data_IF_678676505149
#
_entry.id   IF_678676505149
#
_cell.length_a   1.000
_cell.length_b   1.000
_cell.length_c   1.000
_cell.angle_alpha   90.00
_cell.angle_beta   90.00
_cell.angle_gamma   90.00
#
_symmetry.space_group_name_H-M   'P 1'
#
loop_
_entity.id
_entity.type
_entity.pdbx_description
1 polymer ?
#
# COMPACT_ATOMS: atom_id res chain seq x y z
N UNK A 1 -24.65 34.27 -59.55
CA UNK A 1 -24.95 34.28 -58.52
C UNK A 1 -24.64 33.65 -57.45
N UNK A 2 -23.64 32.76 -57.73
CA UNK A 2 -23.09 31.64 -56.81
C UNK A 2 -22.25 32.15 -55.87
N UNK A 3 -21.70 33.39 -56.33
CA UNK A 3 -20.83 34.16 -54.73
C UNK A 3 -21.50 35.33 -53.84
N UNK A 4 -22.76 35.14 -54.17
CA UNK A 4 -23.91 35.55 -52.85
C UNK A 4 -23.81 34.10 -51.64
N UNK A 5 -24.05 33.09 -52.09
CA UNK A 5 -23.80 32.05 -51.42
C UNK A 5 -22.79 31.79 -50.66
N UNK A 6 -21.37 31.98 -51.09
CA UNK A 6 -20.24 31.68 -50.52
C UNK A 6 -20.05 33.26 -49.18
N UNK A 7 -20.94 34.22 -49.22
CA UNK A 7 -20.76 35.50 -48.52
C UNK A 7 -21.72 34.84 -46.93
N UNK A 8 -22.54 34.03 -47.24
CA UNK A 8 -23.80 33.74 -46.44
C UNK A 8 -23.39 32.81 -45.40
N UNK A 9 -22.18 32.02 -46.19
CA UNK A 9 -21.25 30.50 -45.34
C UNK A 9 -20.14 30.91 -44.41
N UNK A 10 -20.22 31.88 -44.77
CA UNK A 10 -18.77 32.68 -44.07
C UNK A 10 -19.54 33.67 -42.41
N UNK A 11 -20.60 33.66 -42.15
CA UNK A 11 -21.10 34.43 -41.29
C UNK A 11 -21.81 33.74 -40.06
N UNK A 12 -21.10 32.32 -39.86
CA UNK A 12 -21.99 31.26 -38.55
C UNK A 12 -20.58 31.22 -37.74
N UNK A 13 -19.37 31.21 -37.77
CA UNK A 13 -18.22 30.96 -37.01
C UNK A 13 -18.21 31.67 -35.74
N UNK A 14 -19.50 31.71 -34.29
CA UNK A 14 -19.12 32.24 -33.55
C UNK A 14 -18.12 31.75 -32.41
N UNK A 15 -17.15 31.71 -31.92
CA UNK A 15 -16.10 31.09 -30.90
C UNK A 15 -17.06 31.14 -29.62
N UNK A 16 -17.65 29.64 -28.90
CA UNK A 16 -18.23 29.48 -28.38
C UNK A 16 -17.01 29.63 -27.26
N UNK A 17 -17.07 30.71 -26.36
CA UNK A 17 -16.40 31.29 -25.15
C UNK A 17 -17.07 30.32 -24.05
N UNK A 18 -16.74 28.93 -23.63
CA UNK A 18 -16.38 28.31 -22.52
C UNK A 18 -15.94 28.88 -21.13
N UNK A 19 -16.93 30.19 -20.61
CA UNK A 19 -16.55 29.84 -19.72
C UNK A 19 -16.72 29.49 -18.39
N UNK A 20 -15.30 29.11 -18.05
CA UNK A 20 -15.01 28.10 -17.22
C UNK A 20 -15.42 29.05 -15.09
N UNK A 21 -16.73 28.14 -14.94
CA UNK A 21 -16.98 28.81 -13.62
C UNK A 21 -16.23 28.49 -12.48
N UNK A 22 -15.43 28.66 -12.16
CA UNK A 22 -13.95 28.39 -11.25
C UNK A 22 -14.97 28.59 -9.27
N UNK A 23 -15.69 27.29 -8.87
CA UNK A 23 -16.20 27.55 -7.71
C UNK A 23 -15.58 27.82 -6.53
N UNK A 24 -14.66 29.06 -6.27
CA UNK A 24 -14.02 29.08 -5.06
C UNK A 24 -14.88 29.21 -3.96
N UNK A 25 -14.85 27.90 -3.09
CA UNK A 25 -15.51 27.36 -1.57
C UNK A 25 -14.40 28.36 -1.34
N UNK A 26 -15.22 29.15 0.36
CA UNK A 26 -14.41 29.50 0.99
C UNK A 26 -14.00 28.48 2.37
N UNK A 27 -12.84 28.21 2.99
CA UNK A 27 -12.17 27.65 4.09
C UNK A 27 -11.21 26.22 3.90
N UNK A 28 -10.30 26.86 3.06
CA UNK A 28 -8.99 25.92 3.04
C UNK A 28 -8.09 26.37 3.92
N UNK A 29 -7.67 25.76 4.78
CA UNK A 29 -6.31 25.47 5.46
C UNK A 29 -5.48 26.55 5.44
N UNK A 30 -5.54 27.59 7.36
CA UNK A 30 -4.55 28.35 7.62
C UNK A 30 -3.20 27.67 8.14
N UNK A 31 -2.21 27.57 7.53
CA UNK A 31 -0.65 27.23 8.02
C UNK A 31 -0.24 28.87 8.93
N UNK A 32 0.12 29.29 10.23
CA UNK A 32 1.12 29.78 10.30
C UNK A 32 1.57 29.37 11.71
N UNK A 33 3.05 29.38 11.56
CA UNK A 33 4.39 29.52 11.92
C UNK A 33 4.77 31.10 12.62
N UNK A 34 4.41 31.02 13.67
CA UNK A 34 5.14 32.28 14.76
C UNK A 34 4.82 32.33 16.21
N UNK A 35 5.58 32.02 16.90
CA UNK A 35 5.58 31.95 18.53
C UNK A 35 5.10 33.21 18.79
N UNK A 36 3.79 33.14 19.84
CA UNK A 36 3.25 34.27 20.66
C UNK A 36 4.14 33.96 22.32
N UNK A 37 4.59 35.10 22.00
CA UNK A 37 5.44 35.55 23.39
C UNK A 37 4.69 36.16 25.15
N UNK A 38 4.17 35.42 26.00
CA UNK A 38 4.17 36.20 27.47
C UNK A 38 2.31 35.45 27.67
N UNK A 39 2.17 34.59 28.24
CA UNK A 39 2.48 33.88 29.28
C UNK A 39 1.39 32.77 30.29
N UNK A 40 1.74 32.23 31.13
CA UNK A 40 3.17 32.08 31.97
C UNK A 40 3.40 30.22 31.86
N UNK A 41 4.87 30.23 32.21
CA UNK A 41 5.72 28.94 32.33
C UNK A 41 4.89 27.91 32.92
N UNK A 42 4.12 26.84 32.11
CA UNK A 42 3.46 25.52 33.26
C UNK A 42 4.73 24.36 33.10
N UNK A 43 5.39 24.87 34.01
CA UNK A 43 6.06 23.55 34.25
C UNK A 43 5.27 22.01 34.30
N UNK A 44 4.91 21.72 33.31
CA UNK A 44 4.72 20.47 32.96
C UNK A 44 5.61 19.11 33.38
N UNK A 45 5.56 18.72 34.53
CA UNK A 45 6.69 17.75 35.00
C UNK A 45 6.34 16.82 33.88
N UNK A 46 7.29 15.87 33.69
CA UNK A 46 7.49 14.20 32.73
C UNK A 46 6.57 13.38 33.28
N UNK A 47 4.90 13.51 33.30
CA UNK A 47 4.29 12.41 34.02
C UNK A 47 2.91 12.48 32.91
N UNK A 48 2.77 13.43 31.83
CA UNK A 48 1.32 13.31 30.98
C UNK A 48 1.70 12.66 29.87
N UNK A 49 2.63 11.63 29.43
CA UNK A 49 1.64 11.02 27.85
C UNK A 49 0.51 10.90 27.98
N UNK A 50 -0.02 11.24 26.99
CA UNK A 50 -1.63 11.63 26.38
C UNK A 50 -1.74 9.81 26.02
N UNK A 51 -2.29 8.79 26.99
CA UNK A 51 -3.22 7.81 26.58
C UNK A 51 -3.14 7.44 25.14
N UNK A 52 -2.12 6.24 24.71
CA UNK A 52 -2.23 6.07 22.84
C UNK A 52 -3.71 5.10 23.23
N UNK A 53 -4.42 5.77 22.40
CA UNK A 53 -5.86 4.98 21.98
C UNK A 53 -5.43 3.78 21.36
N UNK A 54 -5.33 2.85 22.09
CA UNK A 54 -5.19 1.35 21.22
C UNK A 54 -6.41 1.01 21.53
N UNK A 55 -6.69 0.91 20.05
CA UNK A 55 -8.44 0.28 19.65
C UNK A 55 -8.21 -1.19 19.74
N UNK A 56 -8.30 -1.89 21.05
CA UNK A 56 -9.27 -3.13 20.95
C UNK A 56 -9.52 -3.60 19.78
N UNK A 57 -8.79 -4.53 19.00
CA UNK A 57 -9.05 -5.30 17.78
C UNK A 57 -10.21 -6.42 18.49
N UNK A 58 -11.53 -6.34 18.09
CA UNK A 58 -12.64 -7.23 17.77
C UNK A 58 -11.86 -8.08 16.47
N UNK A 59 -11.68 -8.88 17.00
CA UNK A 59 -11.43 -10.37 15.93
C UNK A 59 -12.69 -10.42 15.19
N UNK A 60 -13.23 -9.79 14.63
CA UNK A 60 -14.18 -10.54 13.89
C UNK A 60 -13.80 -11.47 12.56
N UNK A 61 -13.89 -12.71 13.46
CA UNK A 61 -13.26 -14.12 12.52
C UNK A 61 -13.94 -13.96 11.06
N UNK A 62 -13.27 -13.53 10.03
CA UNK A 62 -12.88 -13.80 8.69
C UNK A 62 -12.66 -15.56 9.05
N UNK A 63 -13.87 -15.83 8.18
CA UNK A 63 -13.48 -17.53 7.54
C UNK A 63 -12.50 -17.86 6.76
N UNK A 64 -11.36 -18.18 6.91
CA UNK A 64 -10.41 -18.78 6.44
C UNK A 64 -11.25 -20.05 5.25
N UNK A 65 -11.42 -19.33 4.23
CA UNK A 65 -12.01 -20.66 3.20
C UNK A 65 -10.60 -22.17 3.25
N UNK A 66 -11.03 -22.76 3.58
CA UNK A 66 -9.75 -23.82 4.17
C UNK A 66 -10.33 -24.82 2.85
N UNK A 67 -8.87 -24.37 1.50
CA UNK A 67 -9.04 -25.40 0.55
C UNK A 67 -8.70 -26.42 1.37
N UNK A 68 -9.45 -27.46 1.08
CA UNK A 68 -9.39 -28.79 1.25
C UNK A 68 -8.12 -29.77 0.26
N UNK A 69 -6.74 -29.12 0.75
CA UNK A 69 -5.87 -29.63 0.05
C UNK A 69 -5.21 -31.35 0.68
N UNK A 70 -5.10 -32.17 0.39
CA UNK A 70 -4.91 -33.73 0.78
C UNK A 70 -3.65 -33.02 1.85
N UNK A 71 -3.91 -33.45 3.14
CA UNK A 71 -2.52 -33.66 4.37
C UNK A 71 -1.22 -34.08 3.83
N UNK A 72 -0.58 -33.28 3.27
CA UNK A 72 0.70 -33.53 2.90
C UNK A 72 1.21 -33.01 3.93
N UNK A 73 2.76 -34.24 4.47
CA UNK A 73 3.54 -34.02 5.49
C UNK A 73 3.82 -32.64 5.14
N UNK A 74 3.84 -31.56 5.95
CA UNK A 74 3.95 -29.89 6.25
C UNK A 74 5.84 -29.97 6.39
N UNK A 75 6.46 -29.63 5.32
CA UNK A 75 8.17 -29.55 5.42
C UNK A 75 7.96 -28.21 5.85
N UNK A 76 7.30 -27.58 6.33
CA UNK A 76 7.55 -26.19 7.41
C UNK A 76 6.00 -26.13 8.06
N UNK A 77 6.33 -25.86 9.16
CA UNK A 77 5.29 -25.93 10.41
C UNK A 77 4.52 -24.60 10.25
N UNK A 78 5.24 -23.29 10.05
CA UNK A 78 4.95 -22.19 9.65
C UNK A 78 5.55 -21.09 8.50
N UNK A 79 4.37 -20.47 8.05
CA UNK A 79 5.06 -19.71 6.75
C UNK A 79 3.81 -18.38 6.62
N UNK A 80 4.46 -17.19 7.34
CA UNK A 80 3.86 -16.37 7.38
C UNK A 80 3.87 -14.98 7.26
N UNK A 81 3.33 -14.11 6.64
CA UNK A 81 3.82 -12.09 6.38
C UNK A 81 3.96 -12.03 7.93
N UNK A 82 4.76 -11.74 8.65
CA UNK A 82 4.59 -10.18 9.69
C UNK A 82 4.66 -9.27 9.60
N UNK A 83 5.49 -8.54 8.55
CA UNK A 83 5.66 -7.57 8.29
C UNK A 83 5.23 -7.18 6.50
N UNK A 84 4.51 -6.36 6.31
CA UNK A 84 3.62 -5.00 7.15
C UNK A 84 2.66 -6.89 7.11
N UNK A 85 2.13 -6.23 8.34
CA UNK A 85 0.53 -6.44 8.87
C UNK A 85 -0.46 -6.50 8.13
N UNK A 86 -1.19 -7.52 8.25
CA UNK A 86 -2.53 -7.19 7.76
C UNK A 86 -3.63 -6.17 7.61
N UNK A 87 -3.63 -5.34 6.50
CA UNK A 87 -4.12 -3.58 6.24
C UNK A 87 -3.22 -2.26 6.88
N UNK A 88 -2.08 -2.35 7.19
CA UNK A 88 -1.28 -1.76 7.34
C UNK A 88 -0.92 -0.78 6.40
N UNK A 89 -1.20 0.40 6.58
CA UNK A 89 -1.26 1.41 6.06
C UNK A 89 0.45 2.24 6.30
N UNK A 90 1.27 2.18 5.27
CA UNK A 90 2.60 2.57 5.31
C UNK A 90 2.65 3.88 4.50
N UNK A 91 3.20 4.91 4.44
CA UNK A 91 3.62 6.37 3.65
C UNK A 91 5.31 5.98 3.41
N UNK A 92 5.49 6.04 2.24
CA UNK A 92 6.71 5.75 1.71
C UNK A 92 6.67 6.79 0.20
N UNK A 93 7.33 7.78 0.41
CA UNK A 93 7.29 8.34 -1.40
C UNK A 93 7.97 7.66 -2.37
N UNK A 94 8.87 7.05 -1.84
CA UNK A 94 9.49 6.23 -3.00
C UNK A 94 9.22 4.62 -3.09
N UNK A 95 8.37 4.56 -2.46
CA UNK A 95 7.49 2.91 -2.62
C UNK A 95 8.26 1.79 -2.08
N UNK A 96 8.41 2.37 -0.85
CA UNK A 96 9.74 0.98 0.12
C UNK A 96 8.89 0.55 1.10
N UNK A 97 8.81 -0.92 0.82
CA UNK A 97 8.09 -1.24 1.67
C UNK A 97 8.97 -2.80 2.35
N UNK A 98 9.28 -2.77 3.68
CA UNK A 98 9.83 -3.91 4.30
C UNK A 98 8.66 -5.14 4.72
N UNK A 99 9.44 -6.51 3.57
CA UNK A 99 8.68 -7.72 3.78
C UNK A 99 9.51 -8.75 4.74
N UNK A 100 8.69 -8.90 5.85
CA UNK A 100 9.10 -9.93 6.83
C UNK A 100 8.36 -11.19 6.85
N UNK A 101 9.38 -12.47 6.26
CA UNK A 101 8.11 -13.45 5.98
C UNK A 101 8.80 -14.49 7.83
N UNK A 102 7.47 -14.89 8.68
CA UNK A 102 8.38 -16.40 9.92
C UNK A 102 8.18 -17.78 8.38
N UNK A 103 9.40 -18.77 8.80
CA UNK A 103 9.35 -19.68 8.13
C UNK A 103 9.97 -20.41 9.54
N UNK A 104 9.00 -21.61 9.34
CA UNK A 104 9.88 -22.57 10.84
C UNK A 104 9.36 -23.89 10.08
N UNK A 105 10.57 -24.80 9.99
CA UNK A 105 12.13 -24.37 10.68
C UNK A 105 12.76 -23.40 9.33
N UNK A 106 13.72 -22.98 9.21
CA UNK A 106 14.43 -22.22 8.67
C UNK A 106 14.52 -22.85 6.82
N UNK A 107 14.28 -21.58 6.15
CA UNK A 107 14.60 -22.58 4.29
C UNK A 107 15.15 -23.45 3.96
N UNK A 108 15.18 -24.37 3.69
CA UNK A 108 16.11 -25.76 3.17
C UNK A 108 17.07 -25.58 1.86
N UNK A 109 17.67 -24.03 2.19
CA UNK A 109 18.55 -23.55 0.94
C UNK A 109 19.10 -24.66 0.32
N UNK A 110 20.11 -25.87 0.85
CA UNK A 110 20.36 -27.15 0.37
C UNK A 110 19.61 -28.20 -0.62
N UNK A 111 18.49 -27.72 -0.44
CA UNK A 111 17.12 -28.50 -0.97
C UNK A 111 16.97 -27.82 -1.98
N UNK A 112 17.66 -26.76 -2.09
CA UNK A 112 17.27 -26.10 -3.15
C UNK A 112 15.57 -25.37 -3.38
N UNK A 113 14.98 -25.19 -2.23
CA UNK A 113 14.14 -24.11 -1.40
C UNK A 113 14.11 -22.93 -1.94
N UNK A 114 13.17 -22.72 -2.33
CA UNK A 114 13.41 -20.88 -2.54
C UNK A 114 12.19 -20.22 -1.84
N UNK A 115 12.10 -18.88 -1.08
CA UNK A 115 10.87 -18.19 -1.08
C UNK A 115 10.84 -17.25 -2.16
N UNK A 116 9.34 -17.38 -2.71
CA UNK A 116 9.07 -16.48 -3.76
C UNK A 116 7.71 -15.78 -3.16
N UNK A 117 8.46 -14.55 -3.28
CA UNK A 117 6.36 -13.16 -2.70
C UNK A 117 6.07 -12.55 -3.97
N UNK A 118 4.60 -12.99 -3.86
CA UNK A 118 3.83 -12.59 -4.72
C UNK A 118 3.02 -11.12 -4.10
N UNK A 119 2.46 -10.44 -5.47
CA UNK A 119 1.75 -9.28 -5.16
C UNK A 119 1.07 -8.99 -5.94
N UNK A 120 -0.27 -9.05 -5.59
CA UNK A 120 -1.47 -8.76 -6.37
C UNK A 120 -1.26 -10.22 -7.32
N UNK A 121 -1.30 -11.35 -7.03
CA UNK A 121 -1.39 -12.49 -7.20
C UNK A 121 0.31 -12.81 -8.79
N UNK A 122 1.10 -11.54 -8.76
CA UNK A 122 1.90 -11.59 -9.67
C UNK A 122 3.37 -12.22 -9.01
N UNK A 123 4.31 -12.83 -9.16
CA UNK A 123 5.65 -12.96 -8.47
C UNK A 123 6.31 -11.72 -8.84
N UNK A 124 6.84 -11.60 -7.46
CA UNK A 124 7.93 -9.97 -7.25
C UNK A 124 9.29 -10.16 -6.85
N UNK A 125 9.56 -11.07 -6.42
CA UNK A 125 10.79 -11.40 -5.45
C UNK A 125 10.96 -13.22 -5.44
N UNK A 126 12.26 -13.19 -5.79
CA UNK A 126 12.66 -14.64 -5.65
C UNK A 126 13.73 -14.56 -4.31
N UNK A 127 14.06 -15.35 -3.36
CA UNK A 127 15.08 -14.91 -1.96
C UNK A 127 15.11 -15.93 -1.43
N UNK A 128 16.64 -16.56 -0.68
CA UNK A 128 16.83 -16.98 0.04
C UNK A 128 16.13 -16.60 1.32
N UNK A 129 16.52 -15.45 1.73
CA UNK A 129 15.96 -14.52 3.28
C UNK A 129 14.65 -14.64 3.28
N UNK A 130 14.23 -14.45 4.33
CA UNK A 130 12.83 -14.53 4.80
C UNK A 130 12.63 -12.53 4.68
N UNK A 131 13.56 -11.94 4.57
CA UNK A 131 14.05 -10.60 4.50
C UNK A 131 14.21 -9.87 3.59
N UNK A 132 12.90 -9.10 2.98
CA UNK A 132 12.61 -8.48 1.07
C UNK A 132 12.19 -7.15 1.92
N UNK A 133 13.04 -6.63 0.84
CA UNK A 133 12.94 -4.98 0.65
C UNK A 133 12.47 -4.82 -0.83
N UNK A 134 11.16 -4.18 -1.06
CA UNK A 134 10.25 -3.80 -2.33
C UNK A 134 10.94 -2.66 -2.17
N UNK A 135 10.96 -1.80 -3.23
CA UNK A 135 10.91 -0.44 -3.71
C UNK A 135 10.34 -0.16 -4.87
N UNK A 136 9.85 1.00 -5.06
CA UNK A 136 9.15 1.93 -6.16
C UNK A 136 7.74 0.94 -6.27
N UNK A 137 7.37 0.51 -5.38
CA UNK A 137 5.76 -0.03 -5.82
C UNK A 137 5.30 1.61 -5.75
N UNK A 138 3.88 1.02 -6.24
CA UNK A 138 2.69 1.75 -6.71
C UNK A 138 2.02 2.49 -5.79
N UNK A 139 1.32 3.62 -5.40
CA UNK A 139 0.21 3.75 -4.48
C UNK A 139 -0.41 2.72 -4.76
N UNK A 140 -1.93 2.51 -3.41
CA UNK A 140 -2.20 2.03 -3.21
C UNK A 140 -2.99 0.76 -2.67
N UNK A 141 -4.00 -0.08 -2.82
CA UNK A 141 -4.29 -1.12 -2.24
C UNK A 141 -3.32 -2.50 -3.05
N UNK A 142 -2.43 -3.15 -1.88
CA UNK A 142 -1.69 -4.41 -2.55
C UNK A 142 -1.37 -5.52 -1.68
N UNK A 143 -1.94 -6.73 -2.66
CA UNK A 143 -1.85 -7.76 -1.64
C UNK A 143 -0.58 -8.76 -1.88
N UNK A 144 -0.05 -9.33 -0.51
CA UNK A 144 1.25 -10.26 -0.45
C UNK A 144 0.44 -11.40 -0.27
N UNK A 145 1.33 -12.42 -0.70
CA UNK A 145 1.35 -14.02 -0.41
C UNK A 145 3.00 -14.21 -0.61
N UNK A 146 3.64 -15.48 0.61
CA UNK A 146 4.64 -15.83 0.78
C UNK A 146 4.48 -17.51 0.36
N UNK A 147 5.36 -17.66 -0.63
CA UNK A 147 5.19 -19.29 -1.54
C UNK A 147 6.68 -19.80 -0.75
N UNK A 148 6.57 -21.11 -0.56
CA UNK A 148 7.79 -21.94 -0.69
C UNK A 148 8.18 -22.88 -2.39
N UNK A 149 9.09 -22.67 -2.84
CA UNK A 149 8.99 -23.44 -3.64
C UNK A 149 10.01 -23.76 -3.70
N UNK A 150 9.96 -25.35 -4.99
CA UNK A 150 11.12 -26.65 -4.81
C UNK A 150 12.40 -26.16 -6.00
N UNK A 151 13.31 -26.41 -6.07
CA UNK A 151 14.20 -26.23 -7.22
C UNK A 151 13.52 -26.64 -8.63
N UNK A 152 12.04 -27.05 -8.72
CA UNK A 152 11.69 -27.70 -9.87
C UNK A 152 10.70 -26.44 -9.82
N UNK A 153 10.37 -25.33 -9.77
CA UNK A 153 9.24 -24.78 -9.48
C UNK A 153 8.17 -25.02 -8.46
N UNK A 154 7.63 -26.11 -8.16
CA UNK A 154 6.71 -26.66 -7.52
C UNK A 154 6.14 -26.14 -5.87
N UNK A 155 5.11 -24.94 -5.90
CA UNK A 155 4.66 -25.09 -4.62
C UNK A 155 4.39 -25.82 -3.64
N UNK A 156 5.67 -25.66 -2.48
CA UNK A 156 5.53 -27.12 -1.44
C UNK A 156 4.41 -26.13 -0.18
N UNK A 157 4.50 -25.00 -0.33
CA UNK A 157 3.65 -24.56 0.59
C UNK A 157 3.71 -22.98 0.54
N UNK A 158 2.23 -22.70 0.83
CA UNK A 158 2.03 -21.28 1.00
C UNK A 158 1.68 -19.85 1.95
N UNK A 159 1.86 -19.00 2.40
CA UNK A 159 1.20 -18.17 3.68
C UNK A 159 0.13 -18.01 2.86
N UNK A 160 -0.89 -17.47 4.11
CA UNK A 160 -2.07 -16.64 4.12
C UNK A 160 -2.01 -15.52 3.18
N UNK A 161 -2.83 -14.81 2.21
CA UNK A 161 -3.16 -13.53 2.21
C UNK A 161 -3.16 -12.57 2.73
N UNK A 162 -1.99 -11.25 2.56
CA UNK A 162 -2.55 -9.96 3.19
C UNK A 162 -2.66 -8.67 2.46
N UNK A 163 -3.70 -8.37 3.04
CA UNK A 163 -3.85 -6.83 2.30
C UNK A 163 -2.90 -5.14 3.38
N UNK A 164 -2.31 -4.52 2.12
CA UNK A 164 -1.69 -3.41 2.47
C UNK A 164 -2.48 -2.19 1.84
N UNK A 165 -1.81 -1.02 2.42
CA UNK A 165 -2.05 -0.08 1.67
C UNK A 165 -0.71 1.03 1.55
N UNK A 166 -0.18 1.39 0.21
CA UNK A 166 0.72 2.50 0.49
C UNK A 166 0.70 3.70 -0.26
N UNK A 167 0.93 4.62 0.38
CA UNK A 167 0.57 6.10 0.33
C UNK A 167 2.08 6.65 -0.12
N UNK A 168 1.91 7.17 -0.89
CA UNK A 168 3.06 8.04 -1.58
C UNK A 168 2.28 9.98 -1.73
N UNK A 169 3.11 10.93 -1.06
CA UNK A 169 2.62 11.91 -1.63
C UNK A 169 3.41 12.82 -2.38
N UNK A 170 2.93 13.39 -3.33
CA UNK A 170 3.26 14.11 -4.05
C UNK A 170 3.48 15.15 -3.87
N UNK A 171 4.54 15.70 -3.49
CA UNK A 171 5.32 17.75 -3.52
C UNK A 171 4.88 17.82 -4.79
N UNK A 172 3.89 18.84 -5.19
CA UNK A 172 3.24 19.31 -6.14
C UNK A 172 4.63 20.34 -6.24
N UNK A 173 5.36 20.12 -7.84
CA UNK A 173 6.14 21.53 -8.23
C UNK A 173 5.14 22.35 -8.95
#
# INVERSE_FOLDING_TARGET
>A
MHTLLFTILLLITLPARAEIYQQQGPEGTSYTDRPNPSDPAVVLKADDLPAINTIAIQATGVEAATENRPAQAKVYSELAIKVPVHDAIIRDNAGNVLVNVTIVPDIHIKHGHQLVLYMDHQPIAHSASPIIQLTNLDRGSHTLQAQIQSAQGKVIQESAQILFHLQRYHLGQ
#
